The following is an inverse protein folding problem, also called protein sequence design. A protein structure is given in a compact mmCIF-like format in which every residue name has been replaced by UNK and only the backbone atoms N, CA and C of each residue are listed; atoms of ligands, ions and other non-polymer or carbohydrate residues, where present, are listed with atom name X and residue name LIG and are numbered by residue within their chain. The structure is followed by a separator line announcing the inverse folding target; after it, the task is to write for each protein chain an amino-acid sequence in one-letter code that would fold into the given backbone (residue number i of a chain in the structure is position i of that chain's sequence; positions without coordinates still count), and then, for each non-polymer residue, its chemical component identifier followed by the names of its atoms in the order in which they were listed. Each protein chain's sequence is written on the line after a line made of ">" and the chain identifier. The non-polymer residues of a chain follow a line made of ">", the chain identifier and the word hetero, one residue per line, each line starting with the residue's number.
data_IF_804079132634
#
_entry.id   IF_804079132634
#
_cell.length_a   1.000
_cell.length_b   1.000
_cell.length_c   1.000
_cell.angle_alpha   90.00
_cell.angle_beta   90.00
_cell.angle_gamma   90.00
#
_symmetry.space_group_name_H-M   'P 1'
#
loop_
_entity.id
_entity.type
_entity.pdbx_description
1 polymer ?
#
# COMPACT_ATOMS: atom_id res chain seq x y z
N UNK A 1 -12.23 51.83 62.15
CA UNK A 1 -12.08 51.40 60.76
C UNK A 1 -12.64 50.78 60.35
N UNK A 2 -13.35 50.44 59.68
CA UNK A 2 -14.00 49.01 58.81
C UNK A 2 -13.60 49.01 57.75
N UNK A 3 -12.40 48.09 57.50
CA UNK A 3 -11.61 47.63 56.21
C UNK A 3 -12.71 47.32 55.12
N UNK A 4 -13.02 47.47 54.34
CA UNK A 4 -14.06 46.68 53.17
C UNK A 4 -13.44 46.55 52.27
N UNK A 5 -13.12 44.48 51.92
CA UNK A 5 -12.57 43.78 51.06
C UNK A 5 -13.43 43.87 50.10
N UNK A 6 -13.31 44.35 48.76
CA UNK A 6 -13.67 44.16 47.36
C UNK A 6 -13.16 42.80 46.61
N UNK A 7 -14.23 42.18 46.67
CA UNK A 7 -14.54 40.84 45.84
C UNK A 7 -14.83 41.18 44.46
N UNK A 8 -13.98 40.73 43.26
CA UNK A 8 -14.12 40.57 41.91
C UNK A 8 -14.23 39.48 41.72
N UNK A 9 -15.18 39.54 41.07
CA UNK A 9 -15.41 38.13 40.02
C UNK A 9 -14.87 37.79 39.24
N UNK A 10 -13.90 36.94 39.04
CA UNK A 10 -12.90 36.29 37.71
C UNK A 10 -14.19 35.16 36.87
N UNK A 11 -15.26 36.37 35.78
CA UNK A 11 -15.42 35.63 34.79
C UNK A 11 -14.85 34.27 33.90
N UNK A 12 -14.93 32.96 34.25
CA UNK A 12 -14.13 32.32 33.76
C UNK A 12 -15.14 31.82 32.14
N UNK A 13 -14.30 32.58 31.00
CA UNK A 13 -14.98 32.78 30.04
C UNK A 13 -14.71 31.30 29.04
N UNK A 14 -15.53 30.27 29.51
CA UNK A 14 -16.03 29.19 28.52
C UNK A 14 -15.39 29.18 27.13
N UNK A 15 -14.52 28.91 26.55
CA UNK A 15 -14.21 29.30 25.10
C UNK A 15 -14.29 27.90 24.90
N UNK A 16 -15.98 27.88 24.23
CA UNK A 16 -16.02 26.31 23.45
C UNK A 16 -15.37 26.23 22.19
N UNK A 17 -14.84 25.15 22.46
CA UNK A 17 -13.95 24.75 21.06
C UNK A 17 -14.92 24.26 20.01
N UNK A 18 -15.47 24.65 19.42
CA UNK A 18 -16.67 24.17 18.23
C UNK A 18 -15.37 23.08 17.61
N UNK A 19 -15.21 22.12 17.80
CA UNK A 19 -14.64 20.84 17.01
C UNK A 19 -15.43 21.12 15.78
N UNK A 20 -15.56 21.93 14.62
CA UNK A 20 -15.47 21.87 13.21
C UNK A 20 -14.93 20.21 12.93
N UNK A 21 -16.50 19.45 12.64
CA UNK A 21 -15.57 18.25 12.05
C UNK A 21 -15.21 18.44 10.51
N UNK A 22 -14.27 18.01 10.16
CA UNK A 22 -13.83 18.15 9.23
C UNK A 22 -14.41 18.33 7.81
N UNK A 23 -14.93 18.95 7.11
CA UNK A 23 -15.85 18.94 5.82
C UNK A 23 -14.88 17.87 5.35
N UNK A 24 -15.42 16.85 5.02
CA UNK A 24 -15.16 15.86 4.52
C UNK A 24 -14.72 16.12 2.54
N UNK A 25 -13.73 16.83 2.25
CA UNK A 25 -14.54 17.01 0.91
C UNK A 25 -14.75 16.55 -0.16
N UNK A 26 -16.37 16.78 -0.34
CA UNK A 26 -17.11 15.89 -1.37
C UNK A 26 -16.11 15.29 -2.68
N UNK A 27 -15.70 14.23 -2.86
CA UNK A 27 -14.70 14.28 -4.46
C UNK A 27 -15.79 14.85 -5.34
N UNK A 28 -14.47 15.65 -6.21
CA UNK A 28 -15.27 15.82 -7.65
C UNK A 28 -16.45 14.99 -8.27
N UNK A 29 -17.75 15.80 -8.17
CA UNK A 29 -18.01 15.00 -9.82
C UNK A 29 -17.77 14.07 -10.99
N UNK A 30 -16.86 14.48 -10.89
CA UNK A 30 -15.41 13.72 -12.08
C UNK A 30 -14.96 12.40 -11.68
N UNK A 31 -14.58 12.92 -10.17
CA UNK A 31 -13.83 11.30 -9.60
C UNK A 31 -14.35 10.12 -9.31
N UNK A 32 -15.65 10.28 -9.41
CA UNK A 32 -16.56 8.72 -9.17
C UNK A 32 -16.91 8.02 -10.73
N UNK A 33 -16.80 8.67 -11.35
CA UNK A 33 -17.16 8.27 -12.73
C UNK A 33 -15.42 7.55 -13.34
N UNK A 34 -14.67 8.48 -13.06
CA UNK A 34 -13.00 8.10 -13.01
C UNK A 34 -12.43 6.79 -12.63
N UNK A 35 -13.15 6.54 -11.49
CA UNK A 35 -12.64 5.57 -10.52
C UNK A 35 -13.36 4.20 -11.13
N UNK A 36 -14.40 4.86 -11.48
CA UNK A 36 -15.38 3.64 -12.38
C UNK A 36 -14.67 2.95 -13.63
N UNK A 37 -14.74 4.34 -14.18
CA UNK A 37 -13.56 3.81 -15.44
C UNK A 37 -12.18 2.85 -15.07
N UNK A 38 -11.70 3.45 -13.92
CA UNK A 38 -10.15 2.66 -13.87
C UNK A 38 -11.01 0.86 -13.07
N UNK A 39 -11.73 0.89 -12.96
CA UNK A 39 -12.34 -0.25 -12.19
C UNK A 39 -12.37 -1.57 -13.38
N UNK A 40 -13.81 -0.75 -13.93
CA UNK A 40 -13.77 -1.63 -15.38
C UNK A 40 -12.54 -1.83 -16.31
N UNK A 41 -11.48 -1.01 -16.64
CA UNK A 41 -10.15 -1.11 -17.03
C UNK A 41 -10.08 -1.89 -16.45
N UNK A 42 -9.47 -2.48 -15.11
CA UNK A 42 -8.75 -3.44 -13.96
C UNK A 42 -9.83 -4.85 -14.76
N UNK A 43 -10.68 -4.83 -14.41
CA UNK A 43 -11.43 -5.94 -14.57
C UNK A 43 -11.46 -6.17 -16.22
N UNK A 44 -11.33 -5.20 -16.79
CA UNK A 44 -11.55 -5.90 -18.67
C UNK A 44 -10.32 -6.36 -18.87
N UNK A 45 -8.98 -6.11 -18.35
CA UNK A 45 -7.40 -6.73 -18.19
C UNK A 45 -7.99 -7.83 -17.65
N UNK A 46 -8.27 -8.81 -16.44
CA UNK A 46 -8.48 -10.00 -15.75
C UNK A 46 -9.30 -10.68 -16.77
N UNK A 47 -10.35 -10.39 -17.57
CA UNK A 47 -11.14 -10.96 -18.61
C UNK A 47 -10.22 -11.57 -19.48
N UNK A 48 -9.31 -10.40 -20.17
CA UNK A 48 -8.63 -11.22 -20.92
C UNK A 48 -7.46 -11.95 -20.62
N UNK A 49 -7.20 -12.14 -19.26
CA UNK A 49 -5.85 -12.56 -19.34
C UNK A 49 -5.73 -13.98 -19.53
N UNK A 50 -6.92 -14.39 -19.07
CA UNK A 50 -7.22 -16.18 -19.08
C UNK A 50 -6.59 -16.79 -20.42
N UNK A 51 -6.72 -15.87 -21.95
CA UNK A 51 -6.43 -16.40 -23.31
C UNK A 51 -4.57 -16.13 -23.15
N UNK A 52 -3.89 -15.65 -22.25
CA UNK A 52 -2.10 -14.95 -23.04
C UNK A 52 -1.23 -15.63 -22.04
N UNK A 53 -2.00 -16.40 -20.89
CA UNK A 53 -0.98 -16.59 -19.94
C UNK A 53 -0.75 -15.91 -19.03
N UNK A 54 -0.02 -16.11 -17.44
CA UNK A 54 -0.14 -15.07 -16.11
C UNK A 54 0.96 -14.44 -16.60
N UNK A 55 2.17 -14.94 -16.88
CA UNK A 55 3.10 -13.49 -17.52
C UNK A 55 3.27 -12.62 -18.53
N UNK A 56 2.63 -13.23 -19.69
CA UNK A 56 2.39 -12.06 -20.79
C UNK A 56 0.92 -10.90 -20.38
N UNK A 57 0.11 -11.34 -19.22
CA UNK A 57 -0.81 -10.52 -19.12
C UNK A 57 -0.39 -9.57 -18.18
N UNK A 58 0.16 -10.11 -17.35
CA UNK A 58 1.18 -9.01 -16.62
C UNK A 58 2.11 -7.81 -17.23
N UNK A 59 2.77 -8.56 -18.18
CA UNK A 59 3.63 -7.78 -18.38
C UNK A 59 2.56 -6.35 -19.54
N UNK A 60 2.05 -7.10 -19.98
CA UNK A 60 0.78 -6.00 -21.35
C UNK A 60 0.81 -4.67 -20.21
N UNK A 61 0.25 -5.05 -18.47
CA UNK A 61 0.13 -3.90 -18.16
C UNK A 61 0.95 -3.12 -17.33
N UNK A 62 1.92 -3.63 -17.00
CA UNK A 62 3.22 -2.62 -16.32
C UNK A 62 3.56 -1.63 -17.70
N UNK A 63 4.27 -0.30 -16.55
CA UNK A 63 5.08 0.47 -16.79
C UNK A 63 6.14 0.10 -17.53
N UNK A 64 7.11 0.78 -18.18
CA UNK A 64 8.55 0.69 -18.04
C UNK A 64 9.47 0.48 -16.79
N UNK A 65 9.17 1.55 -16.05
CA UNK A 65 8.96 1.87 -14.75
C UNK A 65 8.74 1.22 -13.52
N UNK A 66 8.01 0.35 -13.77
CA UNK A 66 7.18 -0.31 -12.67
C UNK A 66 7.86 -1.01 -11.20
N UNK A 67 7.37 -0.44 -10.22
CA UNK A 67 7.86 -1.31 -9.00
C UNK A 67 7.04 -2.56 -8.63
N UNK A 68 7.45 -3.89 -8.79
CA UNK A 68 6.73 -5.05 -8.65
C UNK A 68 7.44 -5.83 -7.50
N UNK A 69 6.41 -6.05 -6.56
CA UNK A 69 6.49 -6.45 -5.23
C UNK A 69 6.04 -8.38 -5.31
N UNK A 70 6.89 -9.45 -5.76
CA UNK A 70 6.46 -10.46 -5.32
C UNK A 70 6.92 -11.43 -4.34
N UNK A 71 6.11 -12.14 -3.91
CA UNK A 71 6.75 -12.80 -2.21
C UNK A 71 7.83 -13.86 -3.15
N UNK A 72 8.96 -14.04 -2.10
CA UNK A 72 10.06 -14.41 -2.76
C UNK A 72 11.17 -14.20 -3.08
N UNK A 73 10.65 -12.64 -3.88
CA UNK A 73 12.04 -11.91 -4.32
C UNK A 73 12.22 -10.88 -3.93
N UNK A 74 13.19 -10.13 -4.01
CA UNK A 74 13.47 -8.54 -3.69
C UNK A 74 12.37 -7.82 -4.56
N UNK A 75 12.22 -6.60 -4.63
CA UNK A 75 11.58 -5.72 -5.22
C UNK A 75 12.06 -5.24 -6.32
N UNK A 76 11.52 -5.62 -7.93
CA UNK A 76 11.89 -5.71 -9.36
C UNK A 76 11.71 -4.09 -8.95
N UNK A 77 12.41 -3.36 -9.83
CA UNK A 77 12.26 -2.17 -10.95
C UNK A 77 12.83 -1.69 -11.90
N UNK A 78 11.48 -1.80 -12.71
CA UNK A 78 11.71 -1.96 -14.40
C UNK A 78 10.93 -3.13 -15.05
N UNK A 79 10.12 -3.16 -16.11
CA UNK A 79 9.74 -3.88 -16.77
C UNK A 79 10.59 -5.31 -17.03
N UNK A 80 11.71 -4.60 -17.39
CA UNK A 80 13.02 -5.71 -18.13
C UNK A 80 13.17 -6.95 -16.71
N UNK A 81 13.75 -6.09 -15.18
CA UNK A 81 13.61 -6.64 -14.64
C UNK A 81 12.28 -8.08 -14.24
N UNK A 82 11.15 -7.56 -14.15
CA UNK A 82 10.27 -7.92 -14.33
C UNK A 82 10.03 -9.56 -15.02
N UNK A 83 10.26 -8.90 -16.06
CA UNK A 83 10.44 -10.20 -17.65
C UNK A 83 11.70 -11.33 -17.19
N UNK A 84 12.47 -10.78 -16.35
CA UNK A 84 13.73 -11.76 -16.33
C UNK A 84 13.20 -12.75 -15.53
N UNK A 85 12.56 -12.06 -14.29
CA UNK A 85 11.94 -12.95 -13.24
C UNK A 85 10.95 -13.95 -13.77
N UNK A 86 10.23 -13.13 -14.87
CA UNK A 86 8.97 -14.37 -14.77
C UNK A 86 10.20 -15.44 -16.18
N UNK A 87 10.66 -15.09 -16.70
CA UNK A 87 11.57 -16.21 -17.48
C UNK A 87 12.46 -16.88 -16.38
N UNK A 88 12.81 -16.65 -15.69
CA UNK A 88 13.30 -17.56 -14.44
C UNK A 88 12.74 -18.31 -13.98
N UNK A 89 11.16 -17.78 -13.70
CA UNK A 89 10.48 -18.87 -12.35
C UNK A 89 9.15 -18.98 -13.60
N UNK A 90 8.73 -19.82 -14.82
CA UNK A 90 8.07 -20.04 -15.00
C UNK A 90 6.92 -20.60 -14.89
N UNK A 91 5.66 -19.94 -15.33
CA UNK A 91 4.68 -20.60 -14.64
C UNK A 91 4.27 -21.94 -15.24
N UNK A 92 3.64 -23.31 -14.35
CA UNK A 92 3.34 -24.56 -14.79
C UNK A 92 2.74 -23.91 -15.66
N UNK A 93 3.08 -24.87 -17.12
CA UNK A 93 1.92 -24.76 -18.38
C UNK A 93 0.40 -25.09 -18.13
N UNK A 94 -0.72 -24.21 -18.68
CA UNK A 94 -1.40 -24.08 -18.04
C UNK A 94 -2.00 -23.54 -16.82
N UNK A 95 -1.40 -22.16 -16.43
CA UNK A 95 -1.28 -22.28 -15.47
C UNK A 95 -2.38 -20.26 -15.70
N UNK A 96 -3.90 -20.34 -15.30
CA UNK A 96 -4.64 -19.08 -15.51
C UNK A 96 -4.26 -18.23 -14.00
N UNK A 97 -4.58 -17.11 -14.73
CA UNK A 97 -4.90 -15.63 -13.42
C UNK A 97 -6.49 -15.22 -14.07
N UNK A 98 -7.23 -15.18 -13.04
CA UNK A 98 -8.05 -13.71 -13.01
C UNK A 98 -8.28 -12.93 -11.71
N UNK A 99 -8.39 -12.14 -12.08
CA UNK A 99 -8.69 -10.91 -10.75
C UNK A 99 -9.85 -10.80 -10.67
N UNK A 100 -10.22 -9.61 -9.52
CA UNK A 100 -11.61 -8.36 -9.49
C UNK A 100 -11.31 -7.36 -8.83
N UNK A 101 -10.95 -6.18 -8.75
CA UNK A 101 -11.23 -5.27 -8.06
C UNK A 101 -12.26 -5.15 -7.23
N UNK A 102 -11.75 -4.78 -5.63
CA UNK A 102 -12.76 -4.72 -4.70
C UNK A 102 -13.10 -3.52 -4.21
N UNK A 103 -12.10 -2.67 -4.81
CA UNK A 103 -11.86 -1.02 -4.28
C UNK A 103 -10.86 -0.36 -4.80
N UNK A 104 -10.72 0.99 -4.28
CA UNK A 104 -9.14 1.58 -5.32
C UNK A 104 -9.88 3.24 -5.10
N UNK A 105 -8.93 3.98 -5.49
CA UNK A 105 -9.09 5.40 -5.76
C UNK A 105 -8.18 6.21 -6.97
N UNK A 106 -9.18 7.25 -7.02
CA UNK A 106 -8.15 8.20 -8.33
C UNK A 106 -7.36 9.49 -8.04
N UNK A 107 -6.47 10.05 -8.58
CA UNK A 107 -5.96 11.17 -7.95
C UNK A 107 -7.39 12.46 -8.36
N UNK A 108 -6.61 14.06 -8.14
CA UNK A 108 -7.28 14.90 -8.55
C UNK A 108 -7.13 15.18 -9.73
N UNK A 109 -5.76 15.03 -10.65
CA UNK A 109 -5.94 15.12 -11.89
C UNK A 109 -6.59 13.87 -12.83
N UNK A 110 -7.21 12.72 -12.15
CA UNK A 110 -7.69 11.57 -12.91
C UNK A 110 -6.51 11.18 -13.70
N UNK A 111 -5.37 11.02 -13.68
CA UNK A 111 -4.36 9.96 -13.89
C UNK A 111 -3.39 9.31 -13.46
N UNK A 112 -3.65 9.68 -12.17
CA UNK A 112 -3.14 8.02 -11.37
C UNK A 112 -4.41 7.46 -10.18
N UNK A 113 -4.45 6.62 -10.27
CA UNK A 113 -5.30 5.95 -9.20
C UNK A 113 -4.25 4.36 -8.44
N UNK A 114 -5.53 4.40 -7.88
CA UNK A 114 -4.86 2.82 -7.41
C UNK A 114 -6.48 1.94 -7.09
N UNK A 115 -6.34 0.37 -7.53
CA UNK A 115 -7.09 -0.96 -6.99
C UNK A 115 -6.44 -1.66 -6.04
N UNK A 116 -6.91 -2.23 -5.37
CA UNK A 116 -6.78 -3.53 -4.36
C UNK A 116 -8.21 -4.53 -4.38
N UNK A 117 -7.92 -5.82 -4.77
CA UNK A 117 -8.51 -6.89 -5.25
C UNK A 117 -7.89 -8.67 -4.81
N UNK A 118 -8.93 -9.47 -5.07
CA UNK A 118 -8.50 -10.18 -5.19
C UNK A 118 -7.94 -11.12 -6.45
N UNK A 119 -7.05 -11.92 -6.44
CA UNK A 119 -6.74 -12.61 -7.72
C UNK A 119 -6.84 -13.86 -7.42
N UNK A 120 -7.56 -15.08 -8.54
CA UNK A 120 -7.93 -16.32 -8.23
C UNK A 120 -6.39 -16.88 -9.33
N UNK A 121 -5.46 -17.99 -8.57
CA UNK A 121 -4.46 -18.37 -9.67
C UNK A 121 -5.17 -20.38 -9.56
N UNK A 122 -4.86 -20.17 -11.12
CA UNK A 122 -5.65 -21.98 -11.14
C UNK A 122 -4.36 -22.52 -11.97
N UNK A 123 -4.08 -23.16 -11.53
CA UNK A 123 -3.02 -24.04 -12.00
C UNK A 123 -3.54 -26.17 -11.94
N UNK A 124 -3.18 -25.98 -13.48
CA UNK A 124 -3.74 -28.05 -13.60
C UNK A 124 -3.33 -29.00 -12.30
N UNK A 125 -4.34 -29.25 -12.52
CA UNK A 125 -4.26 -30.62 -10.72
C UNK A 125 -3.51 -29.81 -9.51
N UNK A 126 -3.72 -29.04 -9.51
CA UNK A 126 -3.61 -27.76 -7.99
C UNK A 126 -4.68 -27.16 -7.00
N UNK A 127 -4.86 -26.95 -6.32
CA UNK A 127 -5.79 -26.29 -5.64
C UNK A 127 -6.38 -24.98 -6.18
N UNK A 128 -7.05 -24.41 -5.94
CA UNK A 128 -6.97 -22.50 -6.64
C UNK A 128 -6.43 -22.13 -5.38
N UNK A 129 -5.65 -21.38 -5.85
CA UNK A 129 -4.98 -20.18 -5.24
C UNK A 129 -5.53 -19.17 -5.02
N UNK A 130 -6.01 -18.31 -3.81
CA UNK A 130 -6.43 -16.66 -3.74
C UNK A 130 -5.46 -15.47 -3.45
N UNK A 131 -5.07 -14.92 -4.04
CA UNK A 131 -3.98 -14.09 -3.60
C UNK A 131 -5.01 -12.72 -3.82
N UNK A 132 -4.36 -11.86 -2.84
CA UNK A 132 -4.63 -10.41 -2.95
C UNK A 132 -3.21 -9.32 -3.42
N UNK A 133 -3.65 -8.34 -4.61
CA UNK A 133 -3.66 -7.54 -5.11
C UNK A 133 -3.54 -6.12 -4.52
N UNK A 134 -2.34 -5.07 -4.53
CA UNK A 134 -2.55 -3.89 -4.39
C UNK A 134 -1.92 -3.43 -5.93
N UNK A 135 -2.28 -2.60 -7.08
CA UNK A 135 -1.93 -1.95 -7.95
C UNK A 135 -2.02 -0.70 -8.03
N UNK A 136 -1.20 0.34 -8.12
CA UNK A 136 -0.77 1.71 -8.30
C UNK A 136 -0.89 2.17 -9.71
N UNK A 137 -2.16 2.98 -10.51
CA UNK A 137 -2.05 2.69 -11.85
C UNK A 137 -1.84 4.70 -11.89
N UNK A 138 -0.94 4.86 -13.34
CA UNK A 138 -1.01 5.73 -14.19
C UNK A 138 -1.09 5.76 -15.35
N UNK A 139 -1.28 6.99 -16.18
CA UNK A 139 -1.79 7.33 -18.03
C UNK A 139 -1.44 8.82 -17.97
N UNK A 140 -0.72 8.41 -19.34
CA UNK A 140 -0.77 10.16 -19.68
C UNK A 140 -2.07 10.50 -20.53
N UNK A 141 -2.56 11.52 -20.80
CA UNK A 141 -3.90 11.87 -21.26
C UNK A 141 -4.43 11.05 -22.46
N UNK A 142 -3.60 10.14 -22.99
CA UNK A 142 -4.51 9.71 -24.09
C UNK A 142 -4.42 8.31 -23.93
N UNK A 143 -3.38 7.81 -23.13
CA UNK A 143 -2.66 6.37 -23.34
C UNK A 143 -3.28 5.75 -22.46
N UNK A 144 -3.10 4.68 -22.47
CA UNK A 144 -4.04 3.50 -21.57
C UNK A 144 -3.55 3.99 -20.00
N UNK A 145 -3.96 2.89 -19.03
CA UNK A 145 -3.71 2.64 -18.01
C UNK A 145 -2.83 1.76 -17.98
N UNK A 146 -1.87 1.92 -16.97
CA UNK A 146 -0.41 1.22 -16.78
C UNK A 146 -0.30 0.92 -15.17
N UNK A 147 0.37 0.17 -14.90
CA UNK A 147 0.59 -0.39 -13.30
C UNK A 147 1.97 0.58 -13.10
N UNK A 148 2.23 1.36 -12.70
CA UNK A 148 3.44 2.32 -11.89
C UNK A 148 3.79 0.75 -10.36
N UNK A 149 3.27 0.83 -9.45
CA UNK A 149 3.85 -0.27 -8.48
C UNK A 149 2.65 -0.96 -8.38
N UNK A 150 3.21 -2.74 -7.71
CA UNK A 150 2.34 -3.72 -8.16
C UNK A 150 2.72 -4.40 -6.55
N UNK A 151 2.16 -4.87 -5.87
CA UNK A 151 2.21 -5.92 -4.97
C UNK A 151 1.34 -7.02 -4.98
N UNK A 152 1.87 -8.29 -4.81
CA UNK A 152 1.30 -9.35 -4.29
C UNK A 152 0.99 -8.97 -2.85
N UNK A 153 -0.32 -9.18 -2.09
CA UNK A 153 0.23 -9.40 -0.75
C UNK A 153 -0.34 -10.71 0.34
N UNK A 154 0.43 -10.84 1.17
CA UNK A 154 0.09 -11.73 1.92
C UNK A 154 0.49 -13.20 1.46
N UNK A 155 0.63 -13.30 -0.34
CA UNK A 155 0.82 -14.61 -0.60
C UNK A 155 2.08 -15.07 0.11
N UNK A 156 1.92 -16.51 0.89
CA UNK A 156 2.75 -17.30 1.03
C UNK A 156 4.34 -17.61 0.35
N UNK A 157 5.77 -17.44 -0.02
CA UNK A 157 6.81 -17.47 -1.14
C UNK A 157 6.47 -18.73 -1.73
N UNK A 158 6.49 -18.58 -3.09
CA UNK A 158 6.48 -19.75 -4.03
C UNK A 158 7.41 -20.95 -4.20
N UNK A 159 8.50 -20.36 -3.92
CA UNK A 159 9.71 -21.50 -3.26
C UNK A 159 11.06 -20.29 -2.59
N UNK A 160 11.84 -21.19 -1.62
CA UNK A 160 13.01 -20.52 -1.31
C UNK A 160 14.05 -20.37 -2.68
N UNK A 161 14.43 -19.48 -2.90
CA UNK A 161 15.47 -19.31 -3.79
C UNK A 161 15.53 -19.17 -5.35
N UNK A 162 14.53 -17.65 -5.34
CA UNK A 162 14.75 -17.08 -7.07
C UNK A 162 15.94 -16.03 -6.60
N UNK A 163 17.07 -16.46 -7.19
CA UNK A 163 18.41 -15.74 -6.56
C UNK A 163 18.35 -14.48 -7.58
N UNK A 164 17.49 -13.40 -7.30
CA UNK A 164 17.26 -12.45 -7.84
C UNK A 164 17.53 -11.52 -6.90
N UNK A 165 19.24 -10.22 -7.50
CA UNK A 165 19.73 -9.54 -6.89
C UNK A 165 18.42 -8.44 -5.74
N UNK A 166 19.09 -7.94 -5.56
CA UNK A 166 17.91 -6.48 -4.39
C UNK A 166 18.77 -5.73 -5.45
N UNK A 167 17.55 -5.15 -6.09
CA UNK A 167 17.56 -3.72 -6.93
C UNK A 167 17.57 -2.54 -5.81
N UNK A 168 18.54 -1.59 -6.73
CA UNK A 168 18.71 -0.23 -5.77
C UNK A 168 17.05 0.53 -6.85
N UNK A 169 16.90 1.39 -5.62
CA UNK A 169 15.39 1.91 -6.49
C UNK A 169 15.79 2.91 -7.29
N UNK A 170 14.88 3.26 -8.46
CA UNK A 170 15.50 4.28 -9.48
C UNK A 170 15.44 5.80 -8.39
N UNK A 171 16.16 6.77 -9.03
CA UNK A 171 16.21 7.94 -8.36
C UNK A 171 15.97 8.53 -9.20
N UNK A 172 14.89 9.10 -9.84
CA UNK A 172 14.68 10.28 -11.53
C UNK A 172 14.89 11.71 -10.80
N UNK A 173 15.13 12.63 -11.82
CA UNK A 173 15.42 13.94 -11.59
C UNK A 173 13.91 14.59 -11.85
N UNK A 174 13.30 15.16 -10.43
CA UNK A 174 12.03 15.35 -10.70
C UNK A 174 11.89 17.29 -10.28
N UNK A 175 11.07 17.91 -11.06
CA UNK A 175 10.30 19.02 -10.91
C UNK A 175 10.61 19.39 -9.67
N UNK A 176 10.76 20.75 -9.20
CA UNK A 176 10.65 20.91 -7.33
C UNK A 176 9.76 20.92 -6.96
N UNK A 177 8.06 20.68 -7.10
CA UNK A 177 7.28 20.78 -6.26
C UNK A 177 7.05 19.23 -6.45
N UNK A 178 7.34 18.43 -7.17
CA UNK A 178 6.97 17.02 -7.46
C UNK A 178 7.86 16.28 -6.74
N UNK A 179 9.06 16.78 -6.47
CA UNK A 179 10.78 16.42 -5.81
C UNK A 179 10.08 16.90 -3.96
N UNK A 180 9.56 17.96 -4.03
CA UNK A 180 8.43 18.33 -2.52
C UNK A 180 7.65 17.02 -2.15
N UNK A 181 6.78 16.92 -2.73
CA UNK A 181 5.75 16.22 -2.43
C UNK A 181 5.88 14.78 -2.73
N UNK A 182 6.73 14.38 -3.42
CA UNK A 182 7.61 12.89 -3.22
C UNK A 182 8.09 12.34 -1.60
N UNK A 183 9.06 13.49 -1.54
CA UNK A 183 9.79 13.94 0.01
C UNK A 183 8.83 13.84 1.01
N UNK A 184 7.63 14.55 0.89
CA UNK A 184 6.22 14.25 1.79
C UNK A 184 6.26 13.28 2.33
N UNK A 185 5.42 12.29 0.95
CA UNK A 185 4.83 11.57 1.22
C UNK A 185 5.73 10.16 1.70
N UNK A 186 7.14 9.98 1.58
CA UNK A 186 8.37 9.29 2.37
C UNK A 186 8.86 9.50 3.66
N UNK A 187 8.37 11.05 3.85
CA UNK A 187 8.28 11.47 5.38
C UNK A 187 7.26 11.07 6.31
N UNK A 188 5.45 11.11 5.11
CA UNK A 188 4.85 10.20 6.19
C UNK A 188 4.91 8.55 6.36
N UNK A 189 5.12 8.09 5.98
CA UNK A 189 5.51 6.85 5.99
C UNK A 189 6.92 6.11 6.87
N UNK A 190 7.70 7.32 7.19
CA UNK A 190 8.85 7.60 7.83
C UNK A 190 8.33 7.54 9.39
N UNK A 191 7.62 8.76 9.75
CA UNK A 191 6.96 8.89 10.89
C UNK A 191 5.55 8.08 11.21
N UNK A 192 5.42 7.76 9.94
CA UNK A 192 4.61 6.25 10.52
C UNK A 192 5.61 4.86 11.53
N UNK A 193 6.75 4.92 10.92
CA UNK A 193 7.12 3.94 11.05
C UNK A 193 7.83 4.38 12.84
N UNK A 194 7.98 5.39 13.05
CA UNK A 194 8.75 6.04 14.18
C UNK A 194 7.37 5.94 15.34
N UNK A 195 5.96 6.61 14.56
CA UNK A 195 5.03 5.98 15.40
C UNK A 195 4.47 4.78 16.27
N UNK A 196 5.12 3.75 15.62
CA UNK A 196 4.83 2.22 15.70
C UNK A 196 5.94 1.60 16.52
N UNK A 197 7.19 2.40 16.30
CA UNK A 197 8.36 2.31 17.22
C UNK A 197 8.03 2.55 18.80
N UNK A 198 7.30 3.91 18.69
CA UNK A 198 6.97 4.37 20.07
C UNK A 198 5.80 4.13 21.09
N UNK A 199 4.79 4.12 19.78
CA UNK A 199 3.40 3.91 20.16
C UNK A 199 2.90 2.34 20.19
N UNK A 200 3.26 1.70 19.41
CA UNK A 200 2.89 0.55 19.23
C UNK A 200 2.00 0.33 17.79
N UNK A 201 2.38 -0.97 17.29
CA UNK A 201 1.58 -1.38 15.81
C UNK A 201 0.12 -0.77 15.57
N UNK A 202 -0.24 -0.92 16.36
CA UNK A 202 -1.62 -1.22 16.50
C UNK A 202 -1.95 0.70 16.25
N UNK A 203 -1.65 1.08 17.44
CA UNK A 203 -1.69 2.65 17.40
C UNK A 203 -1.57 3.68 16.42
N UNK A 204 -0.23 2.92 15.95
CA UNK A 204 0.17 3.80 14.49
C UNK A 204 -0.53 3.44 13.78
N UNK A 205 -0.59 2.38 13.06
CA UNK A 205 -1.55 1.49 11.62
C UNK A 205 -3.28 2.76 11.69
N UNK A 206 -3.85 2.37 13.57
CA UNK A 206 -5.01 3.02 13.55
C UNK A 206 -5.12 4.71 13.18
N UNK A 207 -4.17 5.29 13.85
CA UNK A 207 -3.49 6.80 13.43
C UNK A 207 -3.60 7.17 11.85
N UNK A 208 -2.87 6.36 11.22
CA UNK A 208 -2.42 6.86 9.77
C UNK A 208 -3.29 6.42 8.65
N UNK A 209 -4.29 5.51 9.03
CA UNK A 209 -4.88 5.18 7.99
C UNK A 209 -6.21 6.02 8.14
N UNK A 210 -6.67 6.44 6.33
CA UNK A 210 -7.43 7.23 6.21
C UNK A 210 -8.77 6.03 6.61
N UNK A 211 -10.14 7.30 6.58
CA UNK A 211 -11.51 6.78 6.99
C UNK A 211 -12.17 5.68 6.51
N UNK A 212 -11.83 5.86 5.12
CA UNK A 212 -11.95 4.94 3.76
C UNK A 212 -10.61 3.87 3.35
N UNK A 213 -9.55 3.94 3.88
CA UNK A 213 -8.50 2.97 4.31
C UNK A 213 -8.59 1.96 4.27
N UNK A 214 -7.84 0.99 3.81
CA UNK A 214 -7.91 -0.74 3.83
C UNK A 214 -6.31 -1.69 4.05
N UNK A 215 -6.16 -1.79 5.12
CA UNK A 215 -5.41 -3.37 5.75
C UNK A 215 -6.09 -4.70 4.91
N UNK A 216 -4.77 -5.19 4.72
CA UNK A 216 -5.45 -7.03 4.48
C UNK A 216 -5.20 -7.63 5.90
N UNK A 217 -6.59 -8.12 6.38
CA UNK A 217 -6.42 -8.96 7.52
C UNK A 217 -6.92 -10.38 6.45
N UNK A 218 -7.16 -11.43 7.37
CA UNK A 218 -6.95 -12.88 7.09
C UNK A 218 -8.34 -13.73 7.95
N UNK A 219 -9.22 -13.91 7.15
CA UNK A 219 -9.72 -13.50 5.68
C UNK A 219 -9.80 -12.41 5.09
N UNK A 220 -10.71 -11.43 5.94
CA UNK A 220 -11.02 -10.16 5.64
C UNK A 220 -10.72 -9.23 5.66
N UNK A 221 -11.13 -7.77 4.88
CA UNK A 221 -10.45 -6.68 5.00
C UNK A 221 -10.84 -5.93 6.31
N UNK A 222 -9.67 -5.21 6.45
CA UNK A 222 -10.02 -4.29 7.53
C UNK A 222 -9.81 -2.84 7.04
N UNK A 223 -11.22 -2.28 7.18
CA UNK A 223 -11.50 -0.99 6.63
C UNK A 223 -11.57 0.58 7.87
N UNK A 224 -10.82 1.39 7.68
CA UNK A 224 -10.95 2.95 8.79
C UNK A 224 -10.18 2.32 10.27
N UNK A 225 -9.96 3.35 10.93
CA UNK A 225 -9.25 3.55 12.51
C UNK A 225 -9.53 2.61 13.50
N UNK A 226 -11.30 2.62 13.17
CA UNK A 226 -11.89 1.53 14.60
C UNK A 226 -11.20 0.54 14.23
N UNK A 227 -11.85 -0.31 13.05
CA UNK A 227 -11.41 -1.79 12.57
C UNK A 227 -9.68 -2.53 12.88
N UNK A 228 -8.87 -1.03 12.59
CA UNK A 228 -7.82 -1.45 12.30
C UNK A 228 -7.16 -1.53 13.64
N UNK A 229 -7.28 -0.58 14.35
CA UNK A 229 -7.43 -0.72 16.22
C UNK A 229 -7.78 -2.21 16.42
N UNK A 230 -9.29 -2.47 16.46
CA UNK A 230 -9.15 -3.92 17.18
C UNK A 230 -9.22 -5.21 15.87
N UNK A 231 -8.12 -5.23 15.30
CA UNK A 231 -7.52 -5.75 14.53
C UNK A 231 -5.82 -6.17 15.29
N UNK A 232 -5.43 -5.41 15.41
CA UNK A 232 -4.48 -5.63 16.55
C UNK A 232 -4.35 -5.56 17.94
N UNK A 233 -5.28 -5.17 18.44
CA UNK A 233 -5.87 -5.55 19.93
C UNK A 233 -6.06 -7.09 20.64
N UNK A 234 -6.29 -7.57 19.15
CA UNK A 234 -6.12 -9.54 19.13
C UNK A 234 -4.88 -9.77 19.12
N UNK A 235 -4.15 -9.22 18.68
CA UNK A 235 -2.48 -10.00 17.98
C UNK A 235 -1.22 -9.48 19.35
N UNK A 236 -1.75 -10.24 20.59
CA UNK A 236 -0.14 -9.86 21.35
C UNK A 236 1.18 -10.74 20.75
N UNK A 237 2.55 -9.80 20.81
CA UNK A 237 3.99 -10.52 20.58
C UNK A 237 4.26 -10.55 19.05
N UNK A 238 3.59 -10.03 18.07
CA UNK A 238 4.59 -9.56 17.05
C UNK A 238 5.04 -7.71 17.15
N UNK A 239 6.15 -7.74 16.68
CA UNK A 239 7.20 -6.76 16.70
C UNK A 239 6.71 -6.12 14.99
N UNK A 240 6.75 -5.33 14.36
CA UNK A 240 6.86 -4.75 13.32
C UNK A 240 7.71 -3.55 13.40
N UNK A 241 8.98 -3.95 12.23
CA UNK A 241 9.26 -2.22 12.30
C UNK A 241 9.45 -2.11 10.13
N UNK A 242 9.78 -1.07 10.21
CA UNK A 242 9.86 -0.63 8.51
C UNK A 242 10.30 0.44 8.02
N UNK A 243 10.92 0.80 7.26
CA UNK A 243 11.88 1.95 6.13
C UNK A 243 10.99 2.07 4.85
N UNK A 244 10.59 3.05 4.20
CA UNK A 244 10.59 3.71 2.72
C UNK A 244 11.92 4.03 2.02
N UNK A 245 11.99 2.71 0.98
CA UNK A 245 13.24 2.86 0.12
C UNK A 245 12.60 3.69 -0.70
N UNK A 246 11.40 3.33 -1.44
CA UNK A 246 10.84 4.50 -2.73
C UNK A 246 9.93 5.04 -2.53
N UNK A 247 9.48 6.31 -3.33
CA UNK A 247 8.27 6.62 -3.30
C UNK A 247 8.18 7.39 -4.72
N UNK A 248 6.76 7.77 -4.74
CA UNK A 248 6.63 8.29 -6.18
C UNK A 248 5.06 9.21 -5.84
N UNK A 249 4.52 9.96 -6.38
CA UNK A 249 2.94 10.70 -6.41
C UNK A 249 2.81 11.31 -7.66
N UNK A 250 1.56 10.96 -8.11
CA UNK A 250 0.86 11.55 -8.76
C UNK A 250 0.96 13.22 -9.27
N UNK A 251 0.76 13.65 -10.39
CA UNK A 251 1.23 14.54 -11.11
C UNK A 251 0.33 16.03 -10.16
N UNK A 252 -0.73 15.91 -9.82
CA UNK A 252 -1.41 16.77 -8.61
C UNK A 252 -1.18 16.63 -7.21
N UNK A 253 -0.17 15.49 -7.17
CA UNK A 253 0.55 15.32 -5.50
C UNK A 253 -0.28 15.52 -4.17
N UNK A 254 -1.40 14.68 -4.58
CA UNK A 254 -2.69 14.10 -3.94
C UNK A 254 -2.65 13.06 -3.27
N UNK A 255 -2.00 12.21 -4.19
CA UNK A 255 -1.88 10.65 -4.57
C UNK A 255 -0.63 9.79 -4.93
N UNK A 256 0.08 9.33 -3.89
CA UNK A 256 1.22 8.92 -4.36
C UNK A 256 1.63 7.38 -3.42
N UNK A 257 2.42 6.46 -3.56
CA UNK A 257 2.73 5.30 -2.84
C UNK A 257 4.18 5.55 -2.41
N UNK A 258 4.39 4.66 -1.40
CA UNK A 258 5.90 4.23 -1.15
C UNK A 258 5.92 2.74 -0.84
N UNK A 259 6.93 2.28 -1.42
CA UNK A 259 7.70 1.40 -1.41
C UNK A 259 9.13 0.94 0.08
N UNK A 260 8.69 -0.33 1.14
CA UNK A 260 9.60 -0.33 1.84
C UNK A 260 9.77 -1.70 1.74
N UNK A 261 10.95 -2.05 2.99
CA UNK A 261 11.23 -3.18 4.02
C UNK A 261 10.83 -3.30 4.96
N UNK A 262 10.29 -4.48 5.41
CA UNK A 262 9.95 -4.43 7.13
C UNK A 262 10.82 -6.03 7.51
N UNK A 263 10.72 -5.70 8.65
CA UNK A 263 11.10 -6.92 9.31
C UNK A 263 10.04 -7.36 10.41
N UNK A 264 9.46 -8.20 10.82
CA UNK A 264 8.62 -8.95 11.71
C UNK A 264 9.31 -9.77 12.64
N UNK A 265 8.66 -9.32 14.09
CA UNK A 265 9.48 -10.78 15.07
C UNK A 265 8.36 -11.05 15.71
N UNK A 266 8.21 -12.72 15.57
CA UNK A 266 7.37 -13.44 16.32
C UNK A 266 7.83 -14.60 16.62
N UNK A 267 6.32 -15.31 17.22
CA UNK A 267 6.88 -16.92 17.85
C UNK A 267 6.57 -17.97 16.53
N UNK A 268 7.20 -19.02 16.43
CA UNK A 268 7.10 -19.76 15.29
C UNK A 268 6.68 -20.94 15.89
N UNK A 269 6.28 -21.74 15.33
CA UNK A 269 5.16 -23.50 15.67
C UNK A 269 6.08 -23.74 17.11
N UNK A 270 7.13 -23.88 16.97
CA UNK A 270 8.22 -24.36 18.65
C UNK A 270 8.01 -23.60 19.48
N UNK A 271 7.02 -22.37 19.39
CA UNK A 271 7.62 -20.99 20.39
C UNK A 271 8.71 -20.11 20.71
N UNK A 272 9.72 -20.60 19.84
CA UNK A 272 10.90 -19.68 19.63
C UNK A 272 10.47 -18.33 18.48
N UNK A 273 11.12 -17.33 18.90
CA UNK A 273 11.07 -16.15 17.97
C UNK A 273 11.83 -16.56 16.98
N UNK A 274 11.30 -15.92 16.14
CA UNK A 274 11.50 -16.06 14.09
C UNK A 274 11.35 -14.60 14.13
N UNK A 275 12.24 -14.39 13.36
CA UNK A 275 12.77 -12.54 12.61
C UNK A 275 12.27 -13.57 10.86
N UNK A 276 11.39 -12.45 10.43
CA UNK A 276 10.59 -12.73 8.78
C UNK A 276 10.92 -11.02 8.46
N UNK A 277 11.38 -11.08 7.20
CA UNK A 277 11.44 -10.23 6.75
C UNK A 277 10.63 -9.88 5.34
N UNK A 278 10.56 -8.68 4.60
CA UNK A 278 9.67 -8.64 3.81
C UNK A 278 9.16 -7.10 3.40
N UNK A 279 8.52 -7.29 2.44
CA UNK A 279 8.33 -5.64 1.64
C UNK A 279 7.70 -5.70 1.30
N UNK A 280 6.80 -3.90 1.61
CA UNK A 280 5.29 -3.65 1.30
C UNK A 280 5.15 -2.27 0.26
N UNK A 281 4.06 -2.28 -0.09
CA UNK A 281 3.31 -1.48 -0.97
C UNK A 281 2.66 -0.33 0.17
N UNK A 282 2.28 0.58 0.09
CA UNK A 282 1.49 1.60 0.76
C UNK A 282 0.98 2.78 -0.03
N UNK A 283 -0.37 2.80 -0.28
CA UNK A 283 -0.88 4.05 -1.33
C UNK A 283 -0.94 5.23 -0.14
N UNK A 284 -1.08 6.19 -0.42
CA UNK A 284 -1.28 7.69 0.33
C UNK A 284 -1.84 8.78 -0.20
N UNK A 285 -3.13 9.40 0.24
CA UNK A 285 -3.75 10.35 -0.20
C UNK A 285 -3.48 11.29 0.77
N UNK A 286 -3.59 12.56 0.11
CA UNK A 286 -3.43 13.45 1.16
C UNK A 286 -4.77 14.50 1.40
N UNK A 287 -5.12 14.28 2.62
CA UNK A 287 -6.35 15.32 3.12
C UNK A 287 -6.16 16.70 2.84
N UNK A 288 -7.86 16.51 3.17
CA UNK A 288 -7.95 18.46 3.17
C UNK A 288 -7.18 19.58 4.61
N UNK A 289 -7.11 18.38 5.49
CA UNK A 289 -6.00 19.21 6.68
C UNK A 289 -4.33 19.00 6.19
N UNK A 290 -3.93 18.13 4.90
CA UNK A 290 -2.96 18.57 4.53
C UNK A 290 -2.00 17.23 5.49
N UNK A 291 -2.77 16.43 5.62
CA UNK A 291 -2.07 15.20 6.31
C UNK A 291 -1.95 13.82 5.14
N UNK A 292 -0.90 13.10 5.12
CA UNK A 292 -0.90 12.51 4.42
C UNK A 292 -1.50 10.83 5.09
N UNK A 293 -2.80 10.58 4.48
CA UNK A 293 -2.79 9.25 5.30
C UNK A 293 -3.15 7.77 4.56
N UNK A 294 -2.85 7.17 4.66
CA UNK A 294 -2.97 5.57 3.91
C UNK A 294 -4.63 4.86 3.46
N UNK A 295 -4.15 4.57 2.30
CA UNK A 295 -6.02 4.56 1.79
C UNK A 295 -6.03 2.58 1.49
N UNK A 296 -4.86 2.01 1.35
CA UNK A 296 -4.23 0.60 1.31
C UNK A 296 -2.62 0.59 1.27
N UNK A 297 -2.68 -0.31 2.39
CA UNK A 297 -1.33 -1.20 2.92
C UNK A 297 -1.22 -2.61 2.98
N UNK A 298 -0.45 -3.27 2.18
CA UNK A 298 -0.04 -4.31 2.31
C UNK A 298 1.68 -4.57 1.56
N UNK A 299 1.89 -5.99 2.26
CA UNK A 299 2.97 -6.55 1.96
C UNK A 299 3.43 -7.96 1.57
N UNK A 300 4.93 -8.37 1.15
CA UNK A 300 4.92 -10.02 0.83
C UNK A 300 6.15 -10.46 2.09
N UNK A 301 6.83 -11.59 1.70
CA UNK A 301 7.72 -11.61 2.41
C UNK A 301 8.75 -11.97 1.47
N UNK A 302 9.81 -11.68 2.09
CA UNK A 302 11.41 -11.95 1.40
C UNK A 302 11.87 -12.92 1.59
N UNK A 303 12.67 -13.44 1.08
CA UNK A 303 13.69 -14.75 1.32
C UNK A 303 14.68 -13.92 2.26
N UNK A 304 15.04 -14.27 3.75
CA UNK A 304 15.98 -14.29 4.34
C UNK A 304 17.53 -13.56 3.72
N UNK A 305 18.12 -12.75 4.40
CA UNK A 305 19.04 -12.62 3.71
C UNK A 305 20.54 -13.56 3.87
N UNK A 306 20.72 -14.25 2.97
CA UNK A 306 21.68 -15.28 2.92
C UNK A 306 23.17 -14.73 3.57
N UNK A 307 23.11 -14.87 4.80
CA UNK A 307 24.32 -14.28 5.63
C UNK A 307 24.34 -13.92 6.91
N UNK A 308 22.90 -14.14 7.75
CA UNK A 308 22.87 -14.37 9.17
C UNK A 308 22.83 -16.07 9.67
N UNK A 309 23.72 -16.72 9.27
CA UNK A 309 24.24 -17.96 10.18
C UNK A 309 25.37 -18.03 11.54
#
# INVERSE_FOLDING_TARGET
>A
MKTRVLVIPIAMMLAGACHRRGDEVAPSPARLPARDTLFAFDQSRSDSATAHGVSDAMLALLSPDVAFLRAGVPALYGIEAVRTMFAANPETSGTSITWQPLGGGISNDLRAGYTYGIAARVTPRAPVRLERYIAYWRRDARAPWRIAAYAEVGAPPASEGSGAERMTPPNPTLPRAMAQARSAVRAADSLFADLAYRMGTGYAFAATVAQDGVMFGNPQLVIGPQAVQDFFAGGAGSSLSWQPVYAAVAASRDLGFTIGEYTSTGRGPTGAAVQRFGKYLTVWRLQSDGTWKFVVDGGNPTPSRGGDR
#
